data_IF_123684056841
#
_entry.id   IF_123684056841
#
_cell.length_a   1.000
_cell.length_b   1.000
_cell.length_c   1.000
_cell.angle_alpha   90.00
_cell.angle_beta   90.00
_cell.angle_gamma   90.00
#
_symmetry.space_group_name_H-M   'P 1'
#
loop_
_entity.id
_entity.type
_entity.pdbx_description
1 polymer ?
#
# COMPACT_ATOMS: atom_id res chain seq x y z
N UNK A 1 2.98 5.54 -3.87
CA UNK A 1 3.16 5.27 -5.04
C UNK A 1 4.21 4.08 -4.65
N UNK A 2 5.29 4.25 -4.19
CA UNK A 2 6.47 3.07 -3.78
C UNK A 2 5.30 1.65 -3.33
N UNK A 3 4.36 1.82 -1.87
CA UNK A 3 3.88 0.88 -1.64
C UNK A 3 2.70 0.00 -2.37
N UNK A 4 2.28 0.85 -4.22
CA UNK A 4 1.49 0.58 -4.63
C UNK A 4 2.48 -0.67 -5.39
N UNK A 5 3.57 -0.21 -6.08
CA UNK A 5 4.31 -0.81 -6.85
C UNK A 5 4.97 -1.99 -6.81
N UNK A 6 4.89 -2.25 -5.10
CA UNK A 6 5.06 -2.88 -4.71
C UNK A 6 4.16 -4.01 -4.31
N UNK A 7 3.14 -3.86 -4.29
CA UNK A 7 1.54 -4.67 -4.18
C UNK A 7 0.94 -5.21 -5.66
N UNK A 8 1.33 -4.01 -6.66
CA UNK A 8 0.73 -4.31 -8.66
C UNK A 8 1.76 -4.62 -8.80
N UNK A 9 3.22 -4.70 -8.43
CA UNK A 9 4.39 -5.40 -9.36
C UNK A 9 4.19 -4.92 -10.62
N UNK A 10 3.90 -3.44 -10.85
CA UNK A 10 3.83 -2.67 -12.53
C UNK A 10 4.27 -1.22 -12.30
N UNK A 11 4.47 -0.56 -12.79
CA UNK A 11 4.93 1.09 -13.13
C UNK A 11 3.47 1.58 -13.08
N UNK A 12 3.32 2.59 -12.26
CA UNK A 12 2.11 2.95 -12.38
C UNK A 12 1.99 3.90 -13.49
N UNK A 13 0.90 4.06 -14.00
CA UNK A 13 -0.27 4.86 -14.98
C UNK A 13 0.93 4.09 -16.30
N UNK A 14 1.21 2.98 -16.52
CA UNK A 14 1.42 2.41 -17.46
C UNK A 14 1.17 2.86 -19.00
N UNK A 15 1.42 3.19 -20.27
CA UNK A 15 0.96 3.26 -21.20
C UNK A 15 1.21 5.11 -21.28
N UNK A 16 1.06 5.86 -20.40
CA UNK A 16 1.34 7.24 -19.80
C UNK A 16 2.29 7.69 -20.86
N UNK A 17 2.88 8.15 -21.98
CA UNK A 17 4.18 8.30 -21.94
C UNK A 17 4.92 9.34 -22.19
N UNK A 18 4.48 10.36 -21.89
CA UNK A 18 5.26 11.76 -21.06
C UNK A 18 4.86 12.08 -19.74
N UNK A 19 6.16 12.99 -19.09
CA UNK A 19 5.58 13.35 -17.66
C UNK A 19 4.77 14.26 -17.74
N UNK A 20 4.18 14.86 -18.95
CA UNK A 20 3.42 16.10 -19.00
C UNK A 20 2.14 15.65 -18.64
N UNK A 21 1.59 14.11 -19.53
CA UNK A 21 0.84 13.44 -20.01
C UNK A 21 0.36 13.42 -18.45
N UNK A 22 1.31 12.52 -17.26
CA UNK A 22 0.91 11.96 -16.34
C UNK A 22 0.44 13.33 -15.41
N UNK A 23 1.10 14.28 -15.24
CA UNK A 23 1.28 15.91 -14.56
C UNK A 23 -0.26 16.03 -14.82
N UNK A 24 -0.67 16.05 -16.02
CA UNK A 24 -2.16 16.79 -16.42
C UNK A 24 -3.21 15.82 -15.69
N UNK A 25 -2.89 14.08 -16.26
CA UNK A 25 -3.71 13.62 -15.42
C UNK A 25 -4.04 13.24 -14.38
N UNK A 26 -3.02 13.07 -13.36
CA UNK A 26 -2.81 13.26 -12.01
C UNK A 26 -3.31 14.82 -11.42
N UNK A 27 -2.13 15.60 -11.51
CA UNK A 27 -2.70 16.83 -10.91
C UNK A 27 -3.59 17.78 -11.55
N UNK A 28 -4.19 17.70 -12.45
CA UNK A 28 -5.50 18.20 -12.78
C UNK A 28 -6.76 17.46 -12.71
N UNK A 29 -6.58 16.61 -13.56
CA UNK A 29 -7.37 15.12 -13.79
C UNK A 29 -7.97 14.43 -13.21
N UNK A 30 -7.56 14.30 -11.71
CA UNK A 30 -7.85 13.30 -10.76
C UNK A 30 -8.00 12.48 -10.77
N UNK A 31 -6.53 11.73 -11.58
CA UNK A 31 -6.34 10.25 -11.85
C UNK A 31 -5.58 9.69 -10.79
N UNK A 32 -6.13 8.75 -10.04
CA UNK A 32 -5.42 7.81 -9.22
C UNK A 32 -4.78 6.29 -10.21
N UNK A 33 -3.44 5.71 -9.33
CA UNK A 33 -3.11 4.51 -10.06
C UNK A 33 -4.59 3.67 -9.72
N UNK A 34 -4.75 2.15 -10.71
CA UNK A 34 -5.41 1.40 -10.32
C UNK A 34 -5.48 0.19 -9.22
N UNK A 35 -6.04 0.41 -7.98
CA UNK A 35 -5.79 -0.61 -6.89
C UNK A 35 -5.46 -1.88 -7.47
N UNK A 36 -4.66 -2.50 -7.42
CA UNK A 36 -4.43 -4.50 -7.53
C UNK A 36 -4.79 -4.90 -6.46
N UNK A 37 -5.68 -5.98 -6.20
CA UNK A 37 -6.61 -6.87 -5.50
C UNK A 37 -5.27 -6.87 -4.38
N UNK A 38 -5.75 -6.74 -2.85
CA UNK A 38 -4.35 -6.53 -1.67
C UNK A 38 -5.06 -6.99 -0.36
N UNK A 39 -4.39 -7.33 0.39
CA UNK A 39 -4.95 -7.60 2.10
C UNK A 39 -5.39 -6.43 2.43
N UNK A 40 -6.57 -6.05 3.08
CA UNK A 40 -7.45 -4.95 3.52
C UNK A 40 -6.72 -4.56 4.27
N UNK A 41 -6.19 -4.75 5.01
CA UNK A 41 -4.91 -3.38 5.59
C UNK A 41 -3.80 -2.63 5.22
N UNK A 42 -3.77 -3.57 4.22
CA UNK A 42 -2.49 -2.91 2.78
C UNK A 42 -3.37 -2.06 1.96
N UNK A 43 -4.74 -2.47 1.74
CA UNK A 43 -5.67 -1.11 0.79
C UNK A 43 -5.71 -0.26 1.70
N UNK A 44 -6.18 -0.28 3.31
CA UNK A 44 -6.38 0.96 3.84
C UNK A 44 -5.48 2.05 4.04
N UNK A 45 -3.84 1.20 4.15
CA UNK A 45 -2.56 2.63 4.03
C UNK A 45 -2.84 3.05 2.83
N UNK A 46 -2.82 2.16 1.72
CA UNK A 46 -2.87 2.75 0.25
C UNK A 46 -3.78 3.96 -0.12
N UNK A 47 -5.14 3.44 0.64
CA UNK A 47 -6.32 4.57 -0.12
C UNK A 47 -5.86 5.93 0.63
N UNK A 48 -5.28 6.04 1.67
CA UNK A 48 -5.08 7.08 2.55
C UNK A 48 -3.83 7.77 2.09
N UNK A 49 -2.82 6.83 1.55
CA UNK A 49 -1.86 7.50 0.98
C UNK A 49 -2.18 8.29 -0.20
N UNK A 50 -2.86 7.57 -1.32
CA UNK A 50 -3.18 8.62 -2.52
C UNK A 50 -4.50 9.21 -2.31
N UNK A 51 -4.98 9.41 -1.58
CA UNK A 51 -5.87 10.93 -1.35
C UNK A 51 -5.26 12.22 -2.09
N UNK A 52 -6.44 12.34 -3.14
CA UNK A 52 -6.48 13.78 -3.65
C UNK A 52 -6.27 14.62 -2.99
N UNK A 53 -6.68 14.91 -1.82
CA UNK A 53 -6.42 15.88 -0.52
C UNK A 53 -5.40 15.61 0.44
N UNK A 54 -3.98 16.52 -0.03
CA UNK A 54 -3.20 15.95 0.61
C UNK A 54 -2.93 16.44 2.09
N UNK A 55 -3.75 17.30 2.80
CA UNK A 55 -4.10 17.17 3.96
C UNK A 55 -4.74 16.03 4.70
N UNK A 56 -5.85 15.12 3.92
CA UNK A 56 -5.86 13.74 4.28
C UNK A 56 -5.23 12.82 4.15
N UNK A 57 -3.79 12.97 3.78
CA UNK A 57 -2.66 12.09 3.61
C UNK A 57 -2.37 11.72 5.06
N UNK A 58 -1.97 10.07 5.21
CA UNK A 58 -1.23 10.25 6.74
C UNK A 58 0.03 11.13 6.66
N UNK A 59 0.60 11.12 8.13
CA UNK A 59 2.04 11.27 8.15
C UNK A 59 2.83 10.19 7.93
N UNK A 60 4.42 10.03 7.51
CA UNK A 60 4.96 8.73 7.94
C UNK A 60 4.74 8.27 9.30
N UNK A 61 5.14 8.83 10.41
CA UNK A 61 4.73 8.43 11.40
C UNK A 61 3.70 7.01 11.92
N UNK A 62 2.62 7.68 11.12
CA UNK A 62 1.04 6.72 11.40
C UNK A 62 1.59 5.60 10.38
N UNK A 63 2.01 6.10 9.13
CA UNK A 63 1.96 4.82 8.37
C UNK A 63 3.53 3.49 8.78
N UNK A 64 4.34 4.38 9.51
CA UNK A 64 5.13 3.49 10.08
C UNK A 64 4.71 2.32 11.15
N UNK A 65 4.00 3.22 11.98
CA UNK A 65 3.14 2.35 12.86
C UNK A 65 1.96 1.32 12.45
N UNK A 66 1.16 1.68 11.31
CA UNK A 66 0.24 0.92 11.04
C UNK A 66 1.33 -0.61 10.20
N UNK A 67 2.30 -0.43 9.33
CA UNK A 67 3.05 -1.34 8.87
C UNK A 67 3.88 -2.06 10.07
N UNK A 68 4.11 -1.43 10.87
CA UNK A 68 4.73 -2.16 12.29
C UNK A 68 3.52 -3.37 12.95
N UNK A 69 2.70 -2.53 13.18
CA UNK A 69 1.73 -3.32 13.73
C UNK A 69 0.94 -4.60 12.56
N UNK A 70 0.88 -4.68 11.36
CA UNK A 70 1.15 -5.92 10.23
C UNK A 70 1.72 -6.82 10.67
N UNK A 71 3.39 -6.08 10.51
CA UNK A 71 4.30 -7.13 10.76
C UNK A 71 4.16 -7.77 12.07
N UNK A 72 3.92 -7.00 13.19
CA UNK A 72 3.86 -7.82 14.15
C UNK A 72 2.77 -8.71 14.52
N UNK A 73 1.58 -8.84 14.28
CA UNK A 73 0.40 -9.51 14.38
C UNK A 73 0.48 -10.93 12.68
N UNK A 74 1.37 -10.76 11.27
CA UNK A 74 1.59 -11.63 11.00
C UNK A 74 2.66 -12.81 11.39
N UNK A 75 3.91 -11.94 12.20
CA UNK A 75 5.01 -13.25 12.94
C UNK A 75 4.46 -13.59 14.06
N UNK A 76 3.48 -13.15 14.86
CA UNK A 76 3.13 -13.96 15.79
C UNK A 76 2.23 -14.61 15.51
N UNK A 77 1.91 -14.96 14.24
CA UNK A 77 0.84 -15.86 13.82
C UNK A 77 1.89 -16.73 12.68
N UNK A 78 3.40 -16.63 12.18
CA UNK A 78 4.18 -17.50 11.56
C UNK A 78 4.71 -18.21 12.96
N UNK A 79 4.67 -17.89 13.67
CA UNK A 79 5.46 -18.88 15.49
C UNK A 79 4.55 -19.36 15.42
N UNK A 80 3.15 -18.79 15.90
CA UNK A 80 1.85 -19.70 16.15
C UNK A 80 1.89 -21.04 15.31
N UNK A 81 1.73 -20.70 13.93
CA UNK A 81 1.46 -21.67 12.85
C UNK A 81 3.17 -22.74 12.82
N UNK A 82 3.89 -21.91 13.19
CA UNK A 82 5.21 -23.15 13.43
C UNK A 82 5.48 -24.21 14.68
N UNK A 83 4.76 -23.21 15.72
CA UNK A 83 4.58 -24.44 16.52
C UNK A 83 3.36 -25.38 16.57
N UNK A 84 1.89 -24.83 15.99
CA UNK A 84 1.15 -25.96 15.68
C UNK A 84 1.85 -26.80 14.86
N UNK A 85 2.50 -26.50 13.64
CA UNK A 85 3.15 -27.18 12.77
C UNK A 85 4.07 -28.36 13.17
N UNK A 86 5.06 -27.87 14.42
CA UNK A 86 5.71 -28.99 14.82
C UNK A 86 5.54 -29.84 16.25
N UNK A 87 3.98 -29.47 16.45
CA UNK A 87 3.46 -30.10 17.58
C UNK A 87 4.14 -29.68 19.12
N UNK A 88 4.46 -28.33 19.05
CA UNK A 88 4.87 -28.39 20.17
C UNK A 88 4.12 -27.70 21.24
N UNK A 89 2.80 -27.45 21.55
CA UNK A 89 1.97 -26.92 21.95
C UNK A 89 1.26 -27.44 23.28
#
# INVERSE_FOLDING_TARGET
>A
MVLWEMVARKIPFEGMNSPAHIITAVGYGGASPVLSPSPPPLREILERCLSPSPQNRPSFAWCAQQLQSLYAANTLDVEVNLSTLLGLE
#
